data_IF_949494385926
#
_entry.id   IF_949494385926
#
_cell.length_a   1.000
_cell.length_b   1.000
_cell.length_c   1.000
_cell.angle_alpha   90.00
_cell.angle_beta   90.00
_cell.angle_gamma   90.00
#
_symmetry.space_group_name_H-M   'P 1'
#
loop_
_entity.id
_entity.type
_entity.pdbx_description
1 polymer ?
#
# COMPACT_ATOMS: atom_id res chain seq x y z
N UNK A 1 8.05 -0.89 -4.26
CA UNK A 1 8.37 0.00 -3.76
C UNK A 1 8.64 1.21 -4.57
N UNK A 2 10.55 0.99 -4.86
CA UNK A 2 11.16 1.76 -5.47
C UNK A 2 10.99 2.18 -6.58
N UNK A 3 9.64 1.36 -7.54
CA UNK A 3 9.69 1.98 -8.91
C UNK A 3 8.35 3.03 -8.87
N UNK A 4 7.41 3.04 -8.01
CA UNK A 4 6.55 4.18 -7.29
C UNK A 4 6.95 5.42 -6.82
N UNK A 5 7.86 5.15 -6.12
CA UNK A 5 8.58 6.31 -6.16
C UNK A 5 9.95 7.02 -6.54
N UNK A 6 10.69 6.20 -7.43
CA UNK A 6 11.57 6.52 -8.53
C UNK A 6 11.11 8.25 -9.15
N UNK A 7 11.56 9.21 -9.79
CA UNK A 7 11.60 10.10 -10.40
C UNK A 7 10.65 10.15 -11.98
N UNK A 8 9.93 10.27 -11.75
CA UNK A 8 9.29 10.44 -13.25
C UNK A 8 7.59 10.15 -13.39
N UNK A 9 6.73 9.53 -14.13
CA UNK A 9 5.62 9.89 -14.58
C UNK A 9 5.20 8.78 -14.22
N UNK A 10 5.13 7.75 -13.45
CA UNK A 10 4.67 6.22 -13.59
C UNK A 10 3.98 6.22 -11.79
N UNK A 11 4.11 6.58 -10.95
CA UNK A 11 3.63 7.00 -9.73
C UNK A 11 2.29 7.98 -10.16
N UNK A 12 2.20 9.30 -11.06
CA UNK A 12 1.59 9.83 -11.27
C UNK A 12 0.34 8.84 -12.75
N UNK A 13 1.16 8.54 -13.39
CA UNK A 13 0.08 7.68 -14.57
C UNK A 13 -0.82 6.93 -13.60
N UNK A 14 -0.11 5.87 -12.55
CA UNK A 14 -0.66 5.13 -11.91
C UNK A 14 -1.65 5.21 -11.11
N UNK A 15 -1.52 6.96 -10.07
CA UNK A 15 -2.30 6.83 -9.10
C UNK A 15 -3.69 7.62 -10.40
N UNK A 16 -3.52 8.34 -11.30
CA UNK A 16 -4.34 8.81 -12.18
C UNK A 16 -5.33 7.97 -12.46
N UNK A 17 -5.08 6.26 -12.97
CA UNK A 17 -5.39 5.46 -13.22
C UNK A 17 -6.65 4.74 -12.14
N UNK A 18 -6.10 4.67 -11.45
CA UNK A 18 -6.29 3.90 -9.74
C UNK A 18 -7.48 4.86 -9.56
N UNK A 19 -7.94 6.08 -9.62
CA UNK A 19 -8.58 7.15 -9.05
C UNK A 19 -9.77 6.91 -10.53
N UNK A 20 -9.46 7.02 -11.37
CA UNK A 20 -10.48 6.90 -12.42
C UNK A 20 -10.92 5.28 -12.91
N UNK A 21 -10.38 4.95 -13.04
CA UNK A 21 -10.61 3.16 -13.60
C UNK A 21 -11.03 2.26 -12.72
N UNK A 22 -11.06 2.25 -11.32
CA UNK A 22 -11.67 1.73 -10.28
C UNK A 22 -13.19 2.18 -9.57
N UNK A 23 -13.76 2.69 -11.06
CA UNK A 23 -15.01 2.54 -10.60
C UNK A 23 -16.05 1.88 -10.44
N UNK A 24 -15.84 0.67 -11.68
CA UNK A 24 -16.39 -0.53 -11.69
C UNK A 24 -15.48 -1.84 -11.62
N UNK A 25 -16.00 -2.97 -11.21
CA UNK A 25 -15.22 -4.30 -11.66
C UNK A 25 -15.07 -4.08 -12.91
N UNK A 26 -16.10 -4.07 -13.81
CA UNK A 26 -15.94 -4.55 -15.46
C UNK A 26 -15.01 -3.48 -15.99
N UNK A 27 -14.61 -2.01 -15.58
CA UNK A 27 -13.94 -0.77 -15.82
C UNK A 27 -12.44 -1.46 -15.59
N UNK A 28 -12.67 -1.93 -14.18
CA UNK A 28 -10.96 -2.23 -13.61
C UNK A 28 -10.75 -3.68 -14.60
N UNK A 29 -11.12 -4.53 -15.12
CA UNK A 29 -10.83 -6.03 -15.51
C UNK A 29 -10.27 -5.06 -17.32
N UNK A 30 -11.50 -4.41 -17.55
CA UNK A 30 -10.92 -4.52 -19.10
C UNK A 30 -10.19 -2.92 -19.53
N UNK A 31 -9.96 -2.14 -18.54
CA UNK A 31 -9.33 -0.92 -18.88
C UNK A 31 -8.14 -0.38 -18.50
N UNK A 32 -8.11 -0.73 -16.71
CA UNK A 32 -7.00 -0.96 -16.06
C UNK A 32 -5.34 -1.32 -16.45
N UNK A 33 -4.41 -0.56 -16.91
CA UNK A 33 -3.62 -1.29 -17.18
C UNK A 33 -2.64 -1.73 -16.64
N UNK A 34 -2.38 -1.36 -15.26
CA UNK A 34 -1.45 -1.53 -14.06
C UNK A 34 -1.78 -2.44 -13.15
N UNK A 35 -2.87 -3.62 -13.87
CA UNK A 35 -3.18 -4.85 -12.69
C UNK A 35 -1.98 -5.36 -11.75
N UNK A 36 -0.97 -5.92 -12.68
CA UNK A 36 0.50 -6.07 -11.81
C UNK A 36 1.08 -5.18 -10.93
N UNK A 37 1.20 -4.21 -11.13
CA UNK A 37 1.61 -2.99 -10.46
C UNK A 37 1.02 -2.85 -9.28
N UNK A 38 -0.53 -2.69 -9.72
CA UNK A 38 -1.59 -2.45 -8.32
C UNK A 38 -1.19 -3.93 -7.52
N UNK A 39 -1.36 -4.95 -7.82
CA UNK A 39 -1.23 -6.21 -6.95
C UNK A 39 -0.46 -6.14 -6.40
N UNK A 40 0.93 -6.71 -6.94
CA UNK A 40 2.92 -6.09 -6.49
C UNK A 40 2.72 -5.07 -4.97
N UNK A 41 2.23 -3.94 -5.75
CA UNK A 41 2.43 -2.82 -4.22
C UNK A 41 1.52 -3.38 -2.94
N UNK A 42 0.20 -3.44 -3.55
CA UNK A 42 -0.84 -4.23 -2.37
C UNK A 42 -0.20 -5.20 -1.65
N UNK A 43 0.39 -6.07 -2.33
CA UNK A 43 1.18 -7.24 -1.15
C UNK A 43 2.14 -7.10 -1.02
N UNK A 44 2.90 -5.97 -1.16
CA UNK A 44 4.33 -5.49 -0.97
C UNK A 44 3.83 -4.72 0.01
N UNK A 45 3.09 -3.95 0.33
CA UNK A 45 2.86 -3.18 1.50
C UNK A 45 2.15 -3.96 2.92
N UNK A 46 1.42 -4.96 2.83
CA UNK A 46 0.39 -5.86 3.38
C UNK A 46 1.83 -6.85 3.78
N UNK A 47 2.73 -7.28 3.31
CA UNK A 47 3.97 -7.73 4.18
C UNK A 47 4.90 -7.23 4.45
N UNK A 48 5.11 -5.86 4.66
CA UNK A 48 5.82 -4.52 5.47
C UNK A 48 5.12 -4.66 6.32
N UNK A 49 3.97 -4.26 6.47
CA UNK A 49 3.24 -3.86 7.34
C UNK A 49 3.16 -4.83 8.53
N UNK A 50 2.82 -6.73 8.02
CA UNK A 50 3.04 -7.54 8.83
C UNK A 50 4.02 -7.84 9.36
N UNK A 51 5.37 -7.33 8.92
CA UNK A 51 6.73 -7.34 9.59
C UNK A 51 7.04 -6.37 10.73
N UNK A 52 5.94 -5.35 11.00
CA UNK A 52 6.61 -4.23 12.16
C UNK A 52 5.53 -4.66 13.06
N UNK A 53 5.31 -3.68 14.04
CA UNK A 53 4.85 -3.35 14.77
C UNK A 53 3.39 -2.79 14.57
N UNK A 54 2.43 -3.09 14.41
CA UNK A 54 1.11 -2.69 14.02
C UNK A 54 0.29 -1.45 15.05
N UNK A 55 1.60 -0.48 14.28
CA UNK A 55 1.20 1.24 15.07
C UNK A 55 0.43 1.93 13.95
N UNK A 56 -0.09 2.65 14.47
CA UNK A 56 -0.83 3.84 13.42
C UNK A 56 0.64 5.05 13.66
N UNK A 57 0.37 6.19 12.52
CA UNK A 57 1.16 7.11 12.18
C UNK A 57 0.18 8.30 11.87
N UNK A 58 1.47 9.56 12.18
CA UNK A 58 0.77 11.19 12.29
C UNK A 58 1.57 11.36 10.86
N UNK A 59 1.04 11.77 9.64
CA UNK A 59 1.87 11.79 8.21
C UNK A 59 1.04 13.28 8.01
N UNK A 60 1.56 13.99 7.12
CA UNK A 60 1.02 15.20 6.21
C UNK A 60 1.18 14.64 4.83
N UNK A 61 0.42 15.34 4.08
CA UNK A 61 0.26 15.15 2.84
C UNK A 61 -0.32 16.66 1.82
N UNK A 62 0.56 17.39 1.31
CA UNK A 62 0.75 18.70 0.67
C UNK A 62 0.03 18.61 -0.74
N UNK A 63 -1.19 18.84 -1.08
CA UNK A 63 -1.78 19.01 -2.61
C UNK A 63 -1.56 20.49 -3.16
N UNK A 64 -0.88 20.86 -4.78
CA UNK A 64 -0.97 21.62 -5.00
C UNK A 64 -2.13 21.28 -6.50
N UNK A 65 -2.71 22.60 -6.59
CA UNK A 65 -3.70 23.00 -7.68
C UNK A 65 -5.01 22.34 -7.44
N UNK A 66 -5.71 21.65 -6.20
CA UNK A 66 -6.48 20.86 -5.52
C UNK A 66 -7.28 21.56 -4.54
N UNK A 67 -8.34 21.75 -4.36
CA UNK A 67 -8.95 22.39 -2.81
C UNK A 67 -9.82 21.14 -2.73
N UNK A 68 -9.89 19.78 -2.12
CA UNK A 68 -10.54 19.12 -1.71
C UNK A 68 -11.81 19.89 -0.27
N UNK A 69 -13.45 19.46 -0.51
CA UNK A 69 -14.02 19.72 0.35
C UNK A 69 -14.21 18.23 1.02
N UNK A 70 -14.80 18.59 2.56
CA UNK A 70 -15.08 17.49 3.58
C UNK A 70 -16.20 18.16 4.02
N UNK A 71 -16.73 16.60 4.83
CA UNK A 71 -17.68 17.58 5.97
C UNK A 71 -16.94 16.48 7.04
N UNK A 72 -16.77 17.40 8.54
CA UNK A 72 -16.60 17.15 10.01
C UNK A 72 -17.69 15.79 10.03
N UNK A 73 -16.73 14.66 10.25
CA UNK A 73 -17.52 13.34 10.62
C UNK A 73 -17.79 12.28 9.32
N UNK A 74 -17.86 12.60 8.22
CA UNK A 74 -17.42 12.60 7.26
C UNK A 74 -16.53 11.17 7.20
N UNK A 75 -17.10 9.65 6.21
CA UNK A 75 -16.06 8.45 6.02
C UNK A 75 -15.59 8.98 5.01
N UNK A 76 -14.02 9.26 4.46
CA UNK A 76 -13.80 9.22 2.91
C UNK A 76 -12.45 8.22 2.72
N UNK A 77 -12.27 7.75 1.60
CA UNK A 77 -10.89 7.47 1.00
C UNK A 77 -10.07 7.89 0.21
N UNK A 78 -8.61 7.76 0.04
CA UNK A 78 -8.42 8.65 -0.61
C UNK A 78 -8.32 7.53 -2.14
N UNK A 79 -8.70 6.19 -2.30
CA UNK A 79 -9.00 5.52 -3.57
C UNK A 79 -7.95 5.31 -4.20
N UNK A 80 -6.55 5.42 -4.30
CA UNK A 80 -5.46 5.37 -4.95
C UNK A 80 -4.57 5.13 -3.45
N UNK A 81 -3.18 4.25 -4.21
CA UNK A 81 -1.92 4.84 -3.49
C UNK A 81 -1.49 6.01 -3.00
N UNK A 82 -1.52 6.61 -1.53
CA UNK A 82 -1.41 8.06 -1.34
C UNK A 82 0.17 8.22 -0.41
N UNK A 83 0.69 8.46 -1.14
CA UNK A 83 2.02 9.55 -0.47
C UNK A 83 1.75 10.61 0.19
N UNK A 84 2.85 10.59 1.46
CA UNK A 84 1.98 11.19 2.59
C UNK A 84 3.88 11.15 3.41
N UNK A 85 4.60 12.06 4.39
CA UNK A 85 5.59 12.35 4.99
C UNK A 85 5.05 12.03 6.51
N UNK A 86 6.26 11.81 7.11
CA UNK A 86 6.44 12.45 8.45
C UNK A 86 6.64 13.60 8.68
N UNK A 87 7.22 14.16 7.86
CA UNK A 87 7.73 15.61 8.25
C UNK A 87 6.31 16.71 7.63
N UNK A 88 6.16 17.60 8.06
CA UNK A 88 5.06 18.98 7.73
C UNK A 88 5.84 19.33 6.73
N UNK A 89 6.97 19.87 6.81
CA UNK A 89 7.44 20.43 6.03
C UNK A 89 8.11 19.78 4.66
N UNK A 90 8.41 18.61 4.53
CA UNK A 90 8.54 17.94 3.12
C UNK A 90 6.64 17.96 2.49
N UNK A 91 5.58 17.76 3.78
CA UNK A 91 4.38 17.69 2.85
C UNK A 91 4.08 19.25 1.85
N UNK A 92 4.39 20.05 3.08
CA UNK A 92 4.69 21.69 2.12
C UNK A 92 5.28 21.84 1.35
N UNK A 93 6.59 21.36 0.55
CA UNK A 93 6.81 21.76 -0.67
C UNK A 93 6.35 20.76 -1.79
N UNK A 94 5.05 20.03 -1.49
CA UNK A 94 4.66 19.34 -2.37
C UNK A 94 3.13 19.91 -2.99
N UNK A 95 2.59 21.32 -2.15
CA UNK A 95 1.56 22.13 -2.06
C UNK A 95 0.87 22.31 -0.72
N UNK A 96 0.40 23.48 -0.97
CA UNK A 96 -0.85 23.78 0.47
C UNK A 96 -2.22 24.73 0.24
N UNK A 97 -2.91 23.97 -0.78
CA UNK A 97 -4.52 24.45 -1.72
C UNK A 97 -4.62 23.34 -0.53
N UNK A 98 -4.68 22.27 -0.60
CA UNK A 98 -5.18 21.39 0.61
C UNK A 98 -4.18 21.09 0.73
N UNK A 99 -3.95 20.48 2.33
CA UNK A 99 -3.17 20.13 3.10
C UNK A 99 -4.20 19.34 4.11
N UNK A 100 -3.36 17.84 4.24
CA UNK A 100 -4.05 16.70 5.09
C UNK A 100 -3.13 16.73 5.89
N UNK A 101 -3.70 16.56 7.18
CA UNK A 101 -2.95 15.88 8.64
C UNK A 101 -4.12 14.49 8.71
N UNK A 102 -3.35 13.52 8.74
CA UNK A 102 -3.58 12.13 9.09
C UNK A 102 -2.98 11.43 10.20
N UNK A 103 -3.83 10.80 10.34
CA UNK A 103 -3.67 9.56 11.16
C UNK A 103 -3.89 8.43 10.68
N UNK A 104 -3.24 7.70 9.78
CA UNK A 104 -3.07 6.50 9.10
C UNK A 104 -2.53 5.48 9.73
N UNK A 105 -3.45 4.19 10.29
CA UNK A 105 -3.00 2.76 11.19
C UNK A 105 -3.08 1.84 9.87
N UNK A 106 -2.87 2.31 8.34
CA UNK A 106 -2.64 1.22 7.51
C UNK A 106 -1.41 1.40 6.60
N UNK A 107 -0.84 2.73 6.88
CA UNK A 107 0.23 3.27 6.38
C UNK A 107 1.45 2.50 6.24
N UNK A 108 2.18 2.64 5.90
CA UNK A 108 3.71 1.97 6.32
C UNK A 108 5.04 2.91 5.56
N UNK A 109 5.36 3.00 6.58
CA UNK A 109 7.19 3.68 6.31
C UNK A 109 7.82 3.03 5.23
N UNK A 110 8.30 3.98 4.05
CA UNK A 110 9.25 3.43 3.24
C UNK A 110 10.34 3.99 2.63
N UNK A 111 10.48 4.30 3.89
CA UNK A 111 12.58 5.12 3.87
C UNK A 111 13.46 4.25 3.17
N UNK A 112 13.14 2.99 3.62
CA UNK A 112 14.63 2.15 3.28
C UNK A 112 14.24 1.39 1.71
N UNK A 113 12.82 2.01 1.09
CA UNK A 113 12.66 1.15 -0.11
C UNK A 113 11.90 2.32 -0.93
N UNK A 114 12.57 3.58 -0.90
CA UNK A 114 12.13 4.77 -1.23
C UNK A 114 13.18 5.62 -2.07
N UNK A 115 13.44 5.65 -3.51
CA UNK A 115 14.05 6.68 -4.42
C UNK A 115 14.49 8.04 -3.76
N UNK A 116 13.86 8.41 -2.40
CA UNK A 116 13.85 9.58 -1.72
C UNK A 116 13.82 9.42 -0.35
N UNK A 117 14.82 8.74 0.42
CA UNK A 117 14.80 8.30 1.66
C UNK A 117 14.61 9.76 2.65
N UNK A 118 15.26 11.33 2.08
CA UNK A 118 14.71 12.10 2.88
C UNK A 118 13.25 12.75 2.76
N UNK A 119 12.68 12.01 2.31
CA UNK A 119 11.17 12.55 2.69
C UNK A 119 9.93 11.89 3.47
N UNK A 120 10.97 11.10 4.02
CA UNK A 120 10.26 10.21 5.59
C UNK A 120 8.84 9.69 4.95
N UNK A 121 8.58 9.08 3.76
CA UNK A 121 7.66 8.81 3.12
C UNK A 121 6.80 7.58 4.00
N UNK A 122 5.21 8.02 4.28
CA UNK A 122 4.69 6.60 4.62
C UNK A 122 3.31 6.44 3.22
N UNK A 123 3.47 5.46 2.96
CA UNK A 123 2.86 4.74 1.62
C UNK A 123 1.21 4.23 2.69
N UNK A 124 0.35 4.97 2.11
CA UNK A 124 -0.96 4.80 2.76
C UNK A 124 -1.63 3.84 1.63
N UNK A 125 -2.41 2.45 1.90
CA UNK A 125 -3.08 1.80 0.99
C UNK A 125 -4.45 2.68 0.32
N UNK A 126 -4.97 2.00 -1.32
CA UNK A 126 -6.28 2.66 -1.66
C UNK A 126 -7.39 2.34 -0.55
N UNK A 127 -7.38 1.14 -0.03
CA UNK A 127 -8.47 0.36 0.88
C UNK A 127 -8.56 0.99 2.53
N UNK A 128 -7.79 1.76 2.62
CA UNK A 128 -7.90 2.44 3.84
C UNK A 128 -9.11 3.55 4.21
N UNK A 129 -9.98 3.83 4.99
CA UNK A 129 -10.92 4.47 5.54
C UNK A 129 -10.71 5.46 6.30
N UNK A 130 -10.90 7.11 6.62
CA UNK A 130 -11.01 7.95 7.29
C UNK A 130 -12.03 8.54 7.80
N UNK A 131 -12.21 8.43 8.95
CA UNK A 131 -12.88 9.81 9.60
C UNK A 131 -12.54 11.25 9.33
N UNK A 132 -13.31 12.47 8.86
CA UNK A 132 -12.96 13.69 8.59
C UNK A 132 -12.98 14.56 10.63
N UNK A 133 -12.25 14.38 10.84
CA UNK A 133 -12.02 14.65 12.53
C UNK A 133 -12.28 16.38 12.47
N UNK A 134 -11.67 16.92 11.94
CA UNK A 134 -12.00 18.56 11.25
C UNK A 134 -11.42 18.93 10.12
N UNK A 135 -12.45 19.87 9.96
CA UNK A 135 -11.95 20.78 8.39
C UNK A 135 -11.48 22.49 8.81
N UNK A 136 -10.97 23.06 8.12
CA UNK A 136 -10.79 24.38 8.06
C UNK A 136 -10.05 25.21 6.94
N UNK A 137 -11.39 25.84 6.39
CA UNK A 137 -11.31 26.49 4.80
C UNK A 137 -10.70 28.11 5.33
N UNK A 138 -8.89 28.38 4.92
CA UNK A 138 -8.41 29.82 5.33
C UNK A 138 -7.95 30.08 4.17
N UNK A 139 -7.97 31.47 3.81
CA UNK A 139 -7.12 31.78 2.36
C UNK A 139 -7.15 31.54 1.39
N UNK A 140 -8.48 30.59 1.00
CA UNK A 140 -8.45 29.78 -0.24
C UNK A 140 -7.73 28.36 0.04
N UNK A 141 -7.33 28.21 0.90
CA UNK A 141 -6.97 26.79 1.27
C UNK A 141 -7.68 25.58 1.88
N UNK A 142 -7.73 24.43 1.70
CA UNK A 142 -8.29 23.35 2.36
C UNK A 142 -7.37 22.95 3.40
N UNK A 143 -8.12 22.60 4.65
CA UNK A 143 -6.79 22.01 5.64
C UNK A 143 -7.87 21.24 6.45
N UNK A 144 -7.95 19.59 6.09
CA UNK A 144 -8.60 18.05 6.82
C UNK A 144 -7.20 17.80 7.41
N UNK A 145 -8.53 17.14 8.09
CA UNK A 145 -7.61 16.13 9.69
C UNK A 145 -8.41 14.85 9.60
N UNK A 146 -7.95 14.17 9.19
CA UNK A 146 -8.56 12.62 9.14
C UNK A 146 -7.74 11.28 10.32
N UNK A 147 -8.77 10.67 10.26
CA UNK A 147 -8.01 9.91 11.64
C UNK A 147 -8.87 8.12 10.77
N UNK A 148 -7.69 7.45 10.89
CA UNK A 148 -8.26 5.96 10.28
C UNK A 148 -9.56 5.39 10.98
N UNK A 149 -10.45 4.79 10.32
CA UNK A 149 -11.49 4.35 10.30
C UNK A 149 -11.54 2.61 9.98
N UNK A 150 -10.49 1.98 9.88
CA UNK A 150 -10.20 0.71 9.55
C UNK A 150 -10.21 0.99 7.84
N UNK A 151 -10.21 -0.83 6.93
CA UNK A 151 -10.40 -1.04 5.82
C UNK A 151 -11.76 -1.41 5.01
N UNK A 152 -11.86 -0.95 4.25
CA UNK A 152 -12.65 -1.37 2.56
C UNK A 152 -12.54 -1.40 1.35
N UNK A 153 -12.41 -2.95 0.90
CA UNK A 153 -11.71 -3.20 -0.23
C UNK A 153 -12.94 -3.76 -0.72
N UNK A 154 -13.99 -3.34 -2.00
CA UNK A 154 -15.19 -3.88 -2.61
C UNK A 154 -14.41 -5.25 -3.82
N UNK A 155 -13.05 -5.11 -4.04
CA UNK A 155 -12.68 -6.12 -4.95
C UNK A 155 -11.46 -6.93 -4.61
N UNK A 156 -12.06 -8.10 -4.06
CA UNK A 156 -10.85 -9.39 -3.65
C UNK A 156 -10.68 -10.18 -4.98
N UNK A 157 -9.45 -10.01 -5.11
CA UNK A 157 -8.67 -11.02 -6.00
C UNK A 157 -9.41 -11.03 -7.11
N UNK A 158 -10.06 -9.89 -8.15
CA UNK A 158 -10.66 -9.93 -9.37
C UNK A 158 -10.04 -10.27 -10.16
N UNK A 159 -8.52 -9.37 -10.47
CA UNK A 159 -7.83 -10.27 -11.56
C UNK A 159 -7.59 -11.80 -11.84
N UNK A 160 -7.71 -12.50 -10.75
CA UNK A 160 -7.00 -13.91 -10.40
C UNK A 160 -8.70 -14.46 -11.03
N UNK A 161 -10.04 -14.13 -9.98
CA UNK A 161 -10.86 -14.28 -10.64
C UNK A 161 -11.61 -14.57 -12.04
N UNK A 162 -11.12 -13.46 -12.72
CA UNK A 162 -11.41 -13.26 -14.08
C UNK A 162 -10.44 -14.40 -14.50
N UNK A 163 -9.03 -14.39 -14.71
CA UNK A 163 -8.34 -15.81 -14.99
C UNK A 163 -9.06 -17.07 -14.94
N UNK A 164 -9.27 -17.40 -13.78
CA UNK A 164 -9.34 -18.80 -13.21
C UNK A 164 -11.10 -19.75 -13.57
N UNK A 165 -12.00 -18.40 -12.81
CA UNK A 165 -13.18 -18.65 -12.99
C UNK A 165 -14.01 -17.81 -14.20
N UNK A 166 -14.11 -17.11 -15.07
CA UNK A 166 -14.53 -16.53 -16.11
C UNK A 166 -15.73 -16.04 -15.14
N UNK A 167 -17.03 -16.38 -15.76
CA UNK A 167 -18.22 -16.36 -15.32
C UNK A 167 -19.01 -17.40 -14.02
N UNK A 168 -18.22 -18.16 -13.80
CA UNK A 168 -18.21 -18.85 -12.60
C UNK A 168 -18.18 -18.59 -11.74
N UNK A 169 -18.97 -19.24 -10.40
CA UNK A 169 -18.44 -18.58 -9.13
C UNK A 169 -17.30 -19.13 -8.46
N UNK A 170 -16.27 -18.27 -7.77
CA UNK A 170 -15.13 -18.54 -7.89
C UNK A 170 -14.84 -19.12 -6.22
N UNK A 171 -14.94 -19.76 -5.93
CA UNK A 171 -14.39 -20.76 -4.83
C UNK A 171 -12.95 -20.23 -4.61
N UNK A 172 -12.34 -19.36 -3.19
CA UNK A 172 -10.79 -18.77 -2.88
C UNK A 172 -10.66 -19.75 -1.96
N UNK A 173 -10.50 -20.90 -1.46
CA UNK A 173 -9.59 -21.10 0.32
C UNK A 173 -8.84 -20.16 0.71
N UNK A 174 -9.07 -18.87 0.92
CA UNK A 174 -8.60 -18.22 1.96
C UNK A 174 -7.54 -18.99 3.04
N UNK A 175 -6.28 -18.90 2.57
CA UNK A 175 -5.64 -19.34 3.23
C UNK A 175 -5.04 -21.29 3.81
N UNK A 176 -4.52 -21.43 3.05
CA UNK A 176 -3.31 -22.32 3.25
C UNK A 176 -1.99 -21.73 2.81
N UNK A 177 -0.86 -21.11 3.51
CA UNK A 177 0.35 -21.52 3.18
C UNK A 177 0.68 -22.79 2.26
N UNK A 178 0.69 -23.05 1.15
CA UNK A 178 1.26 -24.11 0.65
C UNK A 178 2.73 -25.00 1.34
N UNK A 179 2.46 -25.57 2.44
CA UNK A 179 3.79 -26.53 2.56
C UNK A 179 4.07 -26.80 1.28
N UNK A 180 4.83 -26.42 0.46
CA UNK A 180 5.80 -27.02 -0.68
C UNK A 180 7.30 -26.74 0.03
N UNK A 181 7.72 -27.34 1.16
CA UNK A 181 8.57 -28.53 1.15
C UNK A 181 8.31 -29.63 1.29
N UNK A 182 8.73 -30.60 -0.05
CA UNK A 182 8.80 -31.88 0.16
C UNK A 182 9.89 -32.53 1.24
N UNK A 183 9.46 -33.33 2.19
CA UNK A 183 10.12 -33.88 3.25
C UNK A 183 10.89 -34.45 3.01
N UNK A 184 11.66 -34.99 1.94
CA UNK A 184 12.82 -35.71 1.60
C UNK A 184 14.11 -34.97 1.35
N UNK A 185 13.97 -33.87 1.86
CA UNK A 185 15.60 -33.29 1.16
C UNK A 185 16.40 -33.11 2.26
N UNK A 186 15.86 -33.44 3.66
CA UNK A 186 16.44 -33.26 5.19
C UNK A 186 17.35 -34.95 5.48
N UNK A 187 16.68 -35.78 4.93
CA UNK A 187 17.13 -37.14 4.92
C UNK A 187 18.15 -37.35 4.41
N UNK A 188 18.91 -36.36 3.71
CA UNK A 188 20.38 -36.45 2.31
C UNK A 188 20.88 -35.36 2.62
N UNK A 189 20.94 -35.34 4.26
CA UNK A 189 22.30 -34.06 4.81
C UNK A 189 22.55 -35.02 6.27
N UNK A 190 22.51 -35.72 6.25
CA UNK A 190 22.74 -36.56 7.45
C UNK A 190 23.77 -37.51 7.10
N UNK A 191 24.43 -37.96 5.74
CA UNK A 191 25.26 -38.43 6.06
C UNK A 191 26.84 -38.25 5.03
N UNK A 192 27.38 -37.61 5.82
CA UNK A 192 29.05 -37.31 5.21
C UNK A 192 29.35 -36.47 6.76
N UNK A 193 29.54 -37.31 8.15
CA UNK A 193 30.59 -36.84 8.95
C UNK A 193 30.94 -38.13 10.23
N UNK A 194 31.85 -39.01 9.97
CA UNK A 194 32.56 -39.71 10.46
C UNK A 194 33.83 -40.12 10.28
N UNK A 195 34.69 -39.72 9.89
CA UNK A 195 36.13 -40.71 10.19
C UNK A 195 37.45 -39.87 9.69
N UNK A 196 37.74 -38.39 10.30
CA UNK A 196 39.01 -38.27 10.78
C UNK A 196 39.34 -38.00 11.88
N UNK A 197 40.50 -38.66 12.45
CA UNK A 197 41.38 -38.68 13.52
C UNK A 197 41.33 -40.20 14.36
N UNK A 198 42.14 -41.20 14.21
CA UNK A 198 43.59 -41.37 15.04
C UNK A 198 44.39 -41.60 14.05
N UNK A 199 45.33 -40.50 14.36
CA UNK A 199 46.90 -41.06 13.91
C UNK A 199 47.90 -40.75 15.50
N UNK A 200 48.13 -41.51 15.83
CA UNK A 200 49.63 -41.11 16.98
C UNK A 200 49.25 -41.65 18.52
N UNK A 201 49.46 -43.46 17.95
CA UNK A 201 51.01 -43.75 18.86
C UNK A 201 51.15 -45.11 18.72
#
# INVERSE_FOLDING_TARGET
>A
MLAYTMEGKLYHQFNTATRRDGISRQHYLRFFPFKTLHFLLTRALHTLRESQPQRCHHVYRGVKGTRFTAQQGQVVRFGQFTSSSLRKKVAESFGQDTFFSVETCYGVPIKDLSAFPTEDEVLIPPSEQFRVTNITYTEGRSFIQLRSQGMHSTYNCEFVKEKRCKERPCAFSAGRSSPTEPPHLWVLLLATATLAAVAES
#
